data_IF_159617150672
#
_entry.id   IF_159617150672
#
_cell.length_a   1.000
_cell.length_b   1.000
_cell.length_c   1.000
_cell.angle_alpha   90.00
_cell.angle_beta   90.00
_cell.angle_gamma   90.00
#
_symmetry.space_group_name_H-M   'P 1'
#
loop_
_entity.id
_entity.type
_entity.pdbx_description
1 polymer ?
#
# COMPACT_ATOMS: atom_id res chain seq x y z
N UNK A 1 -4.79 9.01 -11.24
CA UNK A 1 -3.83 7.56 -11.16
C UNK A 1 -4.90 6.50 -10.72
N UNK A 2 -4.93 6.53 -9.70
CA UNK A 2 -5.47 5.23 -8.26
C UNK A 2 -7.20 6.27 -8.43
N UNK A 3 -7.82 6.36 -9.11
CA UNK A 3 -9.37 6.86 -9.20
C UNK A 3 -9.18 6.25 -10.88
N UNK A 4 -8.61 6.47 -11.96
CA UNK A 4 -8.87 5.60 -13.29
C UNK A 4 -8.24 4.31 -12.62
N UNK A 5 -7.82 3.82 -12.26
CA UNK A 5 -7.58 2.13 -11.81
C UNK A 5 -8.91 1.35 -11.16
N UNK A 6 -9.20 1.98 -10.39
CA UNK A 6 -10.78 2.01 -9.32
C UNK A 6 -12.01 1.60 -10.46
N UNK A 7 -11.91 3.47 -11.42
CA UNK A 7 -12.99 3.28 -12.37
C UNK A 7 -12.88 1.53 -13.90
N UNK A 8 -11.55 1.82 -13.83
CA UNK A 8 -11.04 0.15 -14.83
C UNK A 8 -11.90 -0.67 -14.26
N UNK A 9 -11.50 -1.39 -12.94
CA UNK A 9 -11.76 -2.39 -11.97
C UNK A 9 -13.10 -2.91 -11.87
N UNK A 10 -13.92 -1.24 -11.44
CA UNK A 10 -15.39 -1.46 -11.06
C UNK A 10 -15.78 -1.80 -12.35
N UNK A 11 -15.46 -1.01 -13.79
CA UNK A 11 -16.38 -0.97 -15.00
C UNK A 11 -16.35 -2.90 -15.39
N UNK A 12 -15.02 -3.70 -15.30
CA UNK A 12 -14.90 -4.75 -15.02
C UNK A 12 -15.75 -6.21 -14.81
N UNK A 13 -16.11 -5.45 -13.31
CA UNK A 13 -16.75 -6.39 -12.51
C UNK A 13 -18.33 -6.14 -12.13
N UNK A 14 -18.74 -4.83 -12.08
CA UNK A 14 -20.08 -4.13 -12.06
C UNK A 14 -21.29 -5.27 -12.69
N UNK A 15 -21.25 -5.61 -14.15
CA UNK A 15 -22.31 -6.18 -14.60
C UNK A 15 -21.93 -7.87 -14.49
N UNK A 16 -21.48 -8.29 -13.69
CA UNK A 16 -20.63 -9.58 -13.44
C UNK A 16 -20.73 -10.38 -12.16
N UNK A 17 -20.76 -9.80 -10.88
CA UNK A 17 -21.41 -10.39 -9.94
C UNK A 17 -22.28 -9.65 -8.92
N UNK A 18 -22.74 -9.89 -7.93
CA UNK A 18 -24.12 -9.46 -7.31
C UNK A 18 -23.98 -8.02 -6.47
N UNK A 19 -22.35 -8.38 -5.82
CA UNK A 19 -21.73 -7.12 -5.33
C UNK A 19 -20.27 -6.97 -5.28
N UNK A 20 -19.36 -6.07 -5.49
CA UNK A 20 -17.89 -5.98 -5.22
C UNK A 20 -17.43 -4.88 -4.33
N UNK A 21 -15.72 -5.54 -4.09
CA UNK A 21 -15.41 -4.29 -3.19
C UNK A 21 -13.69 -4.41 -3.97
N UNK A 22 -13.45 -2.65 -4.32
CA UNK A 22 -12.12 -2.67 -5.10
C UNK A 22 -11.24 -2.22 -3.96
N UNK A 23 -9.54 -2.60 -3.67
CA UNK A 23 -9.02 -2.12 -3.15
C UNK A 23 -7.32 -1.57 -3.98
N UNK A 24 -7.31 -0.55 -3.59
CA UNK A 24 -5.96 0.03 -4.44
C UNK A 24 -5.09 0.73 -3.66
N UNK A 25 -3.73 -0.04 -3.21
CA UNK A 25 -2.81 1.09 -2.75
C UNK A 25 -2.02 1.35 -3.90
N UNK A 26 -1.22 2.34 -3.56
CA UNK A 26 0.16 3.38 -4.30
C UNK A 26 1.13 3.40 -3.23
N UNK A 27 2.64 2.77 -3.04
CA UNK A 27 3.44 3.24 -2.08
C UNK A 27 4.49 3.93 -3.16
N UNK A 28 5.60 4.65 -1.95
CA UNK A 28 6.89 4.88 -2.52
C UNK A 28 7.42 4.24 -1.20
N UNK A 29 8.56 4.19 -1.11
CA UNK A 29 9.38 3.99 0.27
C UNK A 29 11.14 3.80 -0.04
N UNK A 30 11.91 4.57 0.65
CA UNK A 30 13.63 4.28 0.84
C UNK A 30 13.67 3.98 2.00
N UNK A 31 14.26 2.88 1.31
CA UNK A 31 15.06 1.64 2.71
C UNK A 31 16.80 2.03 2.69
N UNK A 32 17.64 2.02 3.86
CA UNK A 32 18.91 2.29 4.09
C UNK A 32 19.06 0.87 5.08
N UNK A 33 20.14 -0.27 5.08
CA UNK A 33 21.09 -0.62 5.86
C UNK A 33 21.92 -0.46 5.82
N UNK A 34 22.89 -0.88 7.37
CA UNK A 34 24.10 -0.53 7.01
C UNK A 34 24.47 -1.47 8.20
N UNK A 35 25.38 -2.25 7.92
CA UNK A 35 26.29 -2.56 8.95
C UNK A 35 27.71 -2.06 8.92
N UNK A 36 27.76 -2.05 10.54
CA UNK A 36 28.85 -0.73 11.06
C UNK A 36 28.79 0.49 10.46
N UNK A 37 29.76 0.73 10.41
CA UNK A 37 29.92 2.20 9.09
C UNK A 37 29.60 2.05 7.74
N UNK A 38 29.53 0.90 7.51
CA UNK A 38 29.32 0.47 6.05
C UNK A 38 28.20 0.47 5.10
N UNK A 39 27.76 1.16 4.60
CA UNK A 39 26.07 0.70 3.93
C UNK A 39 25.93 -0.13 3.42
N UNK A 40 25.38 -0.92 3.64
CA UNK A 40 25.06 -1.96 2.92
C UNK A 40 24.02 -2.64 1.54
N UNK A 41 22.62 -1.67 1.66
CA UNK A 41 22.35 -0.96 0.88
C UNK A 41 21.28 0.07 0.42
N UNK A 42 20.98 0.63 -0.02
CA UNK A 42 19.90 1.44 -0.41
C UNK A 42 18.78 1.51 -1.55
N UNK A 43 17.86 1.17 -1.43
CA UNK A 43 16.77 0.80 -2.26
C UNK A 43 16.15 2.14 -2.30
N UNK A 44 15.53 2.08 -3.55
CA UNK A 44 14.21 3.44 -3.52
C UNK A 44 13.00 2.38 -4.25
N UNK A 45 11.73 2.22 -3.63
CA UNK A 45 10.94 1.47 -4.35
C UNK A 45 9.85 2.14 -4.91
N UNK A 46 8.60 1.98 -6.04
CA UNK A 46 7.74 2.08 -6.00
C UNK A 46 6.71 0.97 -6.57
N UNK A 47 5.65 0.78 -5.34
CA UNK A 47 4.47 -0.17 -5.53
C UNK A 47 3.41 0.33 -5.97
N UNK A 48 2.47 -0.52 -6.25
CA UNK A 48 1.39 0.29 -7.05
C UNK A 48 0.41 -1.75 -7.15
N UNK A 49 -0.61 -1.72 -6.42
CA UNK A 49 -1.46 -2.67 -6.30
C UNK A 49 -2.55 -2.89 -6.54
N UNK A 50 -3.84 -3.58 -7.17
CA UNK A 50 -4.81 -3.58 -6.73
C UNK A 50 -5.76 -5.06 -6.52
N UNK A 51 -6.32 -4.87 -5.57
CA UNK A 51 -7.36 -5.89 -5.02
C UNK A 51 -8.32 -6.22 -5.36
N UNK A 52 -9.01 -6.88 -6.10
CA UNK A 52 -10.80 -7.13 -6.55
C UNK A 52 -11.58 -7.96 -5.75
N UNK A 53 -12.21 -8.18 -4.98
CA UNK A 53 -13.11 -8.95 -4.33
C UNK A 53 -14.98 -8.55 -4.55
N UNK A 54 -15.31 -9.57 -5.14
CA UNK A 54 -16.38 -9.86 -5.55
C UNK A 54 -17.49 -10.81 -4.13
N UNK A 55 -18.74 -10.78 -4.95
CA UNK A 55 -19.52 -11.72 -4.29
C UNK A 55 -20.43 -12.13 -5.35
N UNK A 56 -20.89 -13.15 -5.79
CA UNK A 56 -21.57 -13.81 -6.70
C UNK A 56 -22.19 -15.25 -6.06
N UNK A 57 -23.88 -15.19 -6.34
CA UNK A 57 -24.63 -16.09 -5.75
C UNK A 57 -24.41 -16.64 -4.21
N UNK A 58 -23.76 -15.75 -3.47
CA UNK A 58 -22.96 -16.14 -2.12
C UNK A 58 -21.89 -16.44 -1.78
N UNK A 59 -21.12 -16.37 -2.71
CA UNK A 59 -19.95 -16.92 -2.87
C UNK A 59 -18.94 -15.83 -3.28
N UNK A 60 -17.99 -15.25 -2.21
CA UNK A 60 -16.75 -14.63 -2.65
C UNK A 60 -15.47 -15.25 -3.00
N UNK A 61 -15.37 -14.27 -4.08
CA UNK A 61 -13.85 -14.69 -4.83
C UNK A 61 -13.19 -13.22 -4.91
N UNK A 62 -12.21 -13.38 -4.94
CA UNK A 62 -11.16 -12.53 -4.44
C UNK A 62 -9.38 -12.54 -5.87
N UNK A 63 -9.13 -11.66 -6.06
CA UNK A 63 -7.74 -11.65 -6.86
C UNK A 63 -7.02 -10.16 -7.05
N UNK A 64 -6.24 -10.17 -7.02
CA UNK A 64 -4.94 -9.19 -7.56
C UNK A 64 -4.06 -8.86 -8.31
N UNK A 65 -3.90 -7.89 -8.82
CA UNK A 65 -2.35 -8.01 -9.81
C UNK A 65 -1.56 -6.51 -9.29
N UNK A 66 -0.36 -6.31 -9.83
CA UNK A 66 0.36 -5.32 -9.49
C UNK A 66 0.70 -4.74 -10.82
N UNK A 67 -0.01 -5.48 -12.05
CA UNK A 67 0.26 -4.82 -13.57
C UNK A 67 -0.97 -4.17 -13.61
N UNK A 68 -1.26 -2.75 -14.07
CA UNK A 68 -2.57 -1.96 -14.47
C UNK A 68 -2.63 -2.08 -15.77
N UNK A 69 -2.09 -3.82 -16.26
CA UNK A 69 -2.62 -3.54 -17.71
C UNK A 69 -3.81 -4.93 -17.84
N UNK A 70 -3.51 -5.85 -16.29
CA UNK A 70 -4.04 -7.36 -15.77
C UNK A 70 -5.45 -6.76 -15.40
N UNK A 71 -5.96 -5.51 -14.75
CA UNK A 71 -6.97 -5.40 -14.26
C UNK A 71 -8.25 -6.23 -14.32
N UNK A 72 -7.90 -5.91 -15.70
CA UNK A 72 -9.74 -6.83 -16.29
C UNK A 72 -9.35 -8.28 -16.03
N UNK A 73 -8.27 -8.66 -16.24
CA UNK A 73 -7.79 -9.93 -16.10
C UNK A 73 -8.04 -10.51 -14.36
N UNK A 74 -7.87 -10.06 -13.98
CA UNK A 74 -8.05 -9.93 -12.18
C UNK A 74 -9.47 -9.80 -11.83
N UNK A 75 -10.06 -9.17 -12.49
CA UNK A 75 -11.07 -8.83 -12.48
C UNK A 75 -12.22 -10.20 -12.49
N UNK A 76 -12.08 -10.58 -14.01
CA UNK A 76 -12.33 -11.94 -14.30
C UNK A 76 -11.99 -12.83 -13.33
N UNK A 77 -10.82 -13.16 -13.19
CA UNK A 77 -10.49 -14.05 -12.09
C UNK A 77 -10.98 -13.89 -10.44
N UNK A 78 -11.16 -13.05 -10.00
CA UNK A 78 -12.18 -12.80 -9.27
C UNK A 78 -13.36 -13.46 -9.13
N UNK A 79 -14.04 -13.42 -10.03
CA UNK A 79 -15.42 -13.85 -10.77
C UNK A 79 -15.46 -15.29 -10.70
N UNK A 80 -14.22 -16.07 -11.32
CA UNK A 80 -14.26 -17.29 -11.70
C UNK A 80 -13.94 -18.40 -10.09
N UNK A 81 -13.37 -17.56 -9.39
CA UNK A 81 -12.89 -17.63 -7.95
C UNK A 81 -14.09 -17.79 -6.86
N UNK A 82 -15.32 -17.33 -7.66
CA UNK A 82 -16.42 -17.53 -6.33
C UNK A 82 -16.92 -19.41 -6.78
N UNK A 83 -16.24 -19.80 -7.70
CA UNK A 83 -16.66 -21.19 -8.20
C UNK A 83 -16.11 -22.05 -7.14
N UNK A 84 -14.67 -21.51 -6.41
CA UNK A 84 -13.68 -22.74 -5.72
C UNK A 84 -14.70 -22.45 -3.92
N UNK A 85 -15.39 -21.59 -4.09
CA UNK A 85 -15.56 -20.97 -2.42
C UNK A 85 -16.87 -21.15 -1.87
N UNK A 86 -17.01 -21.86 -0.76
CA UNK A 86 -18.68 -22.26 0.20
C UNK A 86 -19.16 -20.84 -0.16
N UNK A 87 -20.52 -21.26 -0.52
CA UNK A 87 -21.64 -20.37 0.48
C UNK A 87 -21.90 -19.83 1.52
N UNK A 88 -21.95 -18.26 1.73
CA UNK A 88 -21.87 -18.25 3.32
C UNK A 88 -22.67 -16.54 2.86
N UNK A 89 -23.56 -16.72 3.72
CA UNK A 89 -25.27 -16.18 3.18
C UNK A 89 -24.97 -14.74 4.34
N UNK A 90 -23.96 -14.91 5.17
CA UNK A 90 -23.65 -13.48 6.23
C UNK A 90 -22.35 -12.59 5.82
N UNK A 91 -22.23 -13.37 4.55
CA UNK A 91 -20.72 -12.31 3.98
C UNK A 91 -21.24 -11.30 3.53
N UNK A 92 -20.89 -9.88 3.83
CA UNK A 92 -21.45 -8.61 3.26
C UNK A 92 -20.34 -7.54 2.74
N UNK A 93 -20.46 -6.59 2.43
CA UNK A 93 -19.40 -5.59 2.09
C UNK A 93 -19.87 -4.82 3.39
N UNK A 94 -18.83 -3.45 3.59
CA UNK A 94 -19.19 -2.39 4.57
C UNK A 94 -20.29 -1.47 3.78
N UNK A 95 -21.18 -0.99 4.25
CA UNK A 95 -22.29 0.47 4.52
C UNK A 95 -21.00 1.41 4.34
N UNK A 96 -21.93 2.51 3.69
CA UNK A 96 -21.45 3.65 4.14
C UNK A 96 -21.67 4.03 5.67
N UNK A 97 -20.53 4.69 5.91
CA UNK A 97 -20.06 4.96 7.41
C UNK A 97 -19.57 6.42 7.51
N UNK A 98 -19.97 7.06 8.43
CA UNK A 98 -19.09 8.37 8.18
C UNK A 98 -17.53 7.95 8.94
N UNK A 99 -16.76 7.72 7.91
CA UNK A 99 -15.29 8.25 8.91
C UNK A 99 -14.47 9.18 9.71
N UNK A 100 -13.98 9.25 10.57
CA UNK A 100 -13.44 10.26 11.01
C UNK A 100 -11.97 10.24 10.09
N UNK A 101 -12.14 12.20 9.64
CA UNK A 101 -10.87 12.58 9.50
C UNK A 101 -9.26 12.72 10.53
N UNK A 102 -8.28 12.01 10.09
CA UNK A 102 -7.23 11.91 10.92
C UNK A 102 -6.13 13.13 10.35
N UNK A 103 -5.59 13.27 11.49
CA UNK A 103 -5.38 14.72 10.67
C UNK A 103 -3.24 14.58 10.97
N UNK A 104 -2.64 15.10 10.45
CA UNK A 104 -0.96 14.99 10.71
C UNK A 104 -0.87 13.28 10.43
N UNK A 105 -1.27 13.09 9.07
CA UNK A 105 -0.51 11.27 8.89
C UNK A 105 0.19 11.28 7.60
N UNK A 106 0.21 12.60 7.04
CA UNK A 106 1.01 12.82 6.00
C UNK A 106 2.14 14.35 5.76
N UNK A 107 3.28 14.04 5.39
CA UNK A 107 4.08 15.01 5.26
C UNK A 107 4.63 15.31 3.80
N UNK A 108 4.24 16.66 3.74
CA UNK A 108 4.37 16.77 1.88
C UNK A 108 6.03 17.13 1.84
N UNK A 109 6.49 16.69 2.81
CA UNK A 109 8.36 17.15 2.72
C UNK A 109 8.94 15.97 2.46
N UNK A 110 8.12 14.58 2.72
CA UNK A 110 8.52 13.41 1.70
C UNK A 110 8.64 13.70 0.43
N UNK A 111 7.97 14.81 -0.26
CA UNK A 111 8.24 14.66 -1.93
C UNK A 111 9.58 15.03 -2.06
N UNK A 112 10.27 16.00 -1.43
CA UNK A 112 11.46 16.74 -1.15
C UNK A 112 12.52 15.68 -1.23
N UNK A 113 12.38 14.83 -0.65
CA UNK A 113 13.38 13.61 0.12
C UNK A 113 14.02 12.58 -1.47
N UNK A 114 15.27 13.03 -1.17
CA UNK A 114 16.01 11.95 -2.01
C UNK A 114 16.66 11.04 -1.56
N UNK A 115 17.36 9.94 -2.22
CA UNK A 115 17.96 8.68 -2.21
C UNK A 115 19.25 9.40 -1.36
N UNK A 116 19.60 10.54 -1.74
CA UNK A 116 21.29 10.83 -1.55
C UNK A 116 21.07 11.65 -0.05
N UNK A 117 19.93 12.36 0.15
CA UNK A 117 20.16 13.18 1.21
C UNK A 117 19.78 11.99 2.42
N UNK A 118 18.72 10.94 2.25
CA UNK A 118 18.95 9.79 3.20
C UNK A 118 19.84 9.52 3.90
N UNK A 119 20.70 8.96 2.75
CA UNK A 119 22.25 8.33 2.88
C UNK A 119 23.09 9.41 3.20
N UNK A 120 22.81 10.72 3.57
CA UNK A 120 23.68 11.82 4.19
C UNK A 120 23.03 11.62 5.87
N UNK A 121 22.08 11.50 6.10
CA UNK A 121 21.20 11.76 7.03
C UNK A 121 21.43 10.17 7.84
N UNK A 122 21.96 9.24 7.22
CA UNK A 122 22.31 7.82 8.02
C UNK A 122 23.75 7.92 8.49
N UNK A 123 24.46 8.22 7.61
CA UNK A 123 25.95 8.37 7.55
C UNK A 123 25.67 9.25 8.90
N UNK A 124 25.89 10.74 8.87
CA UNK A 124 25.44 11.98 10.09
C UNK A 124 25.01 11.10 11.49
N UNK A 125 24.12 10.58 11.76
CA UNK A 125 23.84 9.71 12.21
C UNK A 125 24.75 8.48 12.78
N UNK A 126 25.64 8.04 12.51
CA UNK A 126 26.23 7.20 12.55
C UNK A 126 27.36 7.80 13.20
N UNK A 127 28.17 8.82 12.69
CA UNK A 127 29.37 9.25 12.71
C UNK A 127 29.25 10.10 14.25
N UNK A 128 28.10 10.44 14.33
CA UNK A 128 27.35 11.36 15.70
C UNK A 128 27.40 10.54 16.95
N UNK A 129 27.10 9.37 16.82
CA UNK A 129 26.99 7.81 17.78
C UNK A 129 28.35 7.72 18.12
N UNK A 130 29.05 7.21 17.06
CA UNK A 130 30.18 6.56 17.52
C UNK A 130 31.19 7.83 18.20
N UNK A 131 30.87 9.43 17.73
CA UNK A 131 31.57 10.64 18.36
C UNK A 131 31.27 10.70 19.82
N UNK A 132 29.67 9.94 20.27
CA UNK A 132 29.64 10.12 21.37
C UNK A 132 30.29 8.58 22.33
N UNK A 133 31.07 7.72 21.47
CA UNK A 133 31.52 6.72 22.10
C UNK A 133 30.87 5.75 22.39
N UNK A 134 30.20 5.06 21.25
CA UNK A 134 29.29 4.20 21.14
C UNK A 134 29.95 3.34 19.78
N UNK A 135 29.83 1.77 20.08
CA UNK A 135 29.86 1.15 19.13
C UNK A 135 28.87 0.50 17.81
N UNK A 136 28.87 0.66 17.06
CA UNK A 136 27.51 0.56 16.10
C UNK A 136 27.55 -1.03 15.82
N UNK A 137 26.51 -1.99 15.55
CA UNK A 137 26.48 -3.21 14.85
C UNK A 137 25.59 -2.98 13.69
N UNK A 138 25.00 -2.08 13.63
CA UNK A 138 23.89 -1.91 11.82
C UNK A 138 23.44 -0.80 12.62
N UNK A 139 22.82 -0.36 11.87
CA UNK A 139 22.12 1.05 11.75
C UNK A 139 21.28 0.88 10.05
N UNK A 140 19.62 1.19 10.45
CA UNK A 140 18.52 1.32 9.18
C UNK A 140 17.86 2.52 9.74
N UNK A 141 17.67 3.26 8.21
CA UNK A 141 16.61 4.28 7.68
C UNK A 141 15.57 3.76 7.04
N UNK A 142 14.05 4.76 6.98
CA UNK A 142 13.14 4.00 6.34
C UNK A 142 12.28 5.49 6.37
N UNK A 143 12.25 5.88 4.91
CA UNK A 143 11.39 6.60 4.65
C UNK A 143 10.18 6.28 3.90
N UNK A 144 8.79 6.28 3.83
CA UNK A 144 7.14 5.90 3.15
C UNK A 144 6.46 6.52 3.03
N UNK A 145 6.29 6.96 1.67
CA UNK A 145 4.30 7.41 1.76
C UNK A 145 3.36 6.02 1.15
N UNK A 146 2.33 6.23 1.63
CA UNK A 146 0.93 5.15 1.34
C UNK A 146 0.30 5.84 0.85
N UNK A 147 -0.54 5.59 -0.20
CA UNK A 147 -2.10 5.93 -0.45
C UNK A 147 -2.98 4.61 -0.60
N UNK A 148 -4.22 4.70 -0.31
CA UNK A 148 -4.93 3.80 -0.69
C UNK A 148 -6.46 4.47 -0.93
N UNK A 149 -7.07 3.07 -1.87
CA UNK A 149 -8.68 3.63 -1.91
C UNK A 149 -9.54 2.48 -2.20
N UNK A 150 -10.40 2.70 -0.94
CA UNK A 150 -11.29 1.39 -0.80
C UNK A 150 -12.72 1.68 -1.92
N UNK A 151 -13.29 1.26 -2.91
CA UNK A 151 -14.50 1.52 -3.07
C UNK A 151 -15.05 0.07 -3.16
N UNK A 152 -16.56 0.52 -3.12
CA UNK A 152 -17.89 -1.13 -3.33
C UNK A 152 -19.15 -0.90 -4.14
N UNK A 153 -19.45 -1.27 -3.86
CA UNK A 153 -21.30 -1.89 -4.35
C UNK A 153 -22.30 -0.73 -3.75
N UNK A 154 -21.59 -1.11 -2.44
CA UNK A 154 -22.63 0.11 -1.62
C UNK A 154 -22.54 1.73 -1.09
N UNK A 155 -21.72 2.37 -2.30
CA UNK A 155 -21.64 3.31 -2.36
C UNK A 155 -20.24 3.88 -1.36
N UNK A 156 -19.17 2.65 -0.59
CA UNK A 156 -18.11 3.24 -0.44
C UNK A 156 -17.04 3.71 -0.71
N UNK A 157 -16.32 4.76 -0.92
CA UNK A 157 -15.39 5.70 -1.53
C UNK A 157 -14.61 5.77 -0.42
N UNK A 158 -13.65 5.72 0.00
CA UNK A 158 -12.72 6.15 1.47
C UNK A 158 -11.08 6.06 0.84
N UNK A 159 -10.77 7.19 0.58
CA UNK A 159 -8.94 7.23 0.17
C UNK A 159 -8.57 7.84 1.78
N UNK A 160 -7.31 6.91 1.92
CA UNK A 160 -6.16 7.33 3.04
C UNK A 160 -5.41 7.76 2.71
N UNK A 161 -3.95 8.56 3.37
CA UNK A 161 -2.83 8.39 3.01
C UNK A 161 -1.76 9.03 4.27
N UNK A 162 -0.56 8.60 4.34
CA UNK A 162 -0.05 8.86 5.37
C UNK A 162 1.66 8.90 4.74
N UNK A 163 2.69 9.01 5.58
CA UNK A 163 3.79 9.15 5.56
C UNK A 163 4.69 8.41 6.58
N UNK A 164 5.66 8.20 6.96
CA UNK A 164 6.28 7.26 7.61
C UNK A 164 7.63 7.56 7.48
N UNK A 165 8.26 7.87 8.90
CA UNK A 165 9.90 8.09 8.72
C UNK A 165 10.24 7.36 10.03
N UNK A 166 11.33 5.81 9.52
CA UNK A 166 12.22 5.47 10.92
C UNK A 166 13.59 5.32 10.80
N UNK A 167 14.18 5.77 11.86
CA UNK A 167 15.69 5.30 12.12
C UNK A 167 15.76 4.46 13.21
N UNK A 168 16.80 3.72 13.51
CA UNK A 168 17.01 2.48 14.21
C UNK A 168 18.62 2.36 14.01
N UNK A 169 19.55 2.46 15.38
CA UNK A 169 21.29 2.06 15.67
C UNK A 169 20.85 0.65 16.38
N UNK A 170 21.99 -0.15 16.21
CA UNK A 170 21.74 -1.27 17.25
C UNK A 170 23.77 -1.36 17.33
#
# INVERSE_FOLDING_TARGET
MIYEIADKAQKAVKNSCDAYEIYIEESKSIELDSRKEELNFAKEEIDCGVGIRVIKDNKVGFAFTSDMNKIEEAAMQSIENTKLNKVDENYAFAEVEKVPEIKKVYDKKFNDLSLDESIEFLKNTIDTTIDQGCDITGSGFSASEGRSLIINSNGVSIEDEGTGFGIGLS
#
